data_IF_046590251240
#
_entry.id   IF_046590251240
#
_cell.length_a   1.000
_cell.length_b   1.000
_cell.length_c   1.000
_cell.angle_alpha   90.00
_cell.angle_beta   90.00
_cell.angle_gamma   90.00
#
_symmetry.space_group_name_H-M   'P 1'
#
loop_
_entity.id
_entity.type
_entity.pdbx_description
1 polymer ?
#
# COMPACT_ATOMS: atom_id res chain seq x y z
N UNK A 1 -9.50 -15.00 2.75
CA UNK A 1 -7.91 -14.78 1.66
C UNK A 1 -7.30 -14.41 2.36
N UNK A 2 -6.16 -15.18 1.68
CA UNK A 2 -4.54 -14.72 2.09
C UNK A 2 -4.02 -13.65 1.41
N UNK A 3 -3.30 -12.13 2.28
CA UNK A 3 -3.26 -10.79 1.62
C UNK A 3 -1.69 -10.97 2.10
N UNK A 4 -0.69 -10.86 1.26
CA UNK A 4 0.43 -9.97 1.83
C UNK A 4 0.17 -8.48 1.76
N UNK A 5 0.69 -7.57 2.20
CA UNK A 5 1.10 -6.11 2.02
C UNK A 5 2.23 -5.47 2.24
N UNK A 6 2.94 -5.01 0.83
CA UNK A 6 4.56 -4.91 0.98
C UNK A 6 4.56 -2.98 1.49
N UNK A 7 5.56 -2.94 1.72
CA UNK A 7 5.61 -1.11 2.94
C UNK A 7 5.93 -0.13 0.84
N UNK A 8 4.80 0.51 1.45
CA UNK A 8 5.03 1.59 0.22
C UNK A 8 5.89 2.19 0.35
N UNK A 9 5.87 2.64 -0.91
CA UNK A 9 7.17 3.41 -1.72
C UNK A 9 6.63 5.02 -1.50
N UNK A 10 7.80 5.46 -0.99
CA UNK A 10 7.75 7.32 -1.18
C UNK A 10 8.79 7.83 -1.80
N UNK A 11 8.28 9.20 -2.55
CA UNK A 11 9.04 9.82 -3.22
C UNK A 11 8.56 11.39 -3.02
N UNK A 12 9.43 11.95 -2.51
CA UNK A 12 9.15 13.46 -2.29
C UNK A 12 10.18 14.55 -3.50
N UNK A 13 9.37 15.31 -4.45
CA UNK A 13 9.39 16.02 -5.36
C UNK A 13 9.12 17.35 -5.15
N UNK A 14 9.17 17.62 -4.21
CA UNK A 14 8.42 18.87 -4.14
C UNK A 14 9.45 19.90 -3.54
N UNK A 15 10.56 19.67 -3.91
CA UNK A 15 12.11 20.28 -3.71
C UNK A 15 11.98 21.11 -2.39
N UNK A 16 11.05 21.00 -1.49
CA UNK A 16 11.29 21.95 -0.54
C UNK A 16 12.71 21.88 0.41
N UNK A 17 12.74 23.50 0.66
CA UNK A 17 14.34 23.65 0.92
C UNK A 17 14.79 22.75 2.48
N UNK A 18 13.76 22.10 3.18
CA UNK A 18 13.98 21.61 4.87
C UNK A 18 14.22 20.34 4.68
N UNK A 19 14.80 19.23 5.39
CA UNK A 19 15.16 17.81 4.95
C UNK A 19 13.69 18.06 6.23
N UNK A 20 12.82 16.56 5.72
CA UNK A 20 11.72 16.04 5.92
C UNK A 20 11.99 14.70 6.38
N UNK A 21 12.78 13.80 6.20
CA UNK A 21 13.35 12.64 6.05
C UNK A 21 12.84 11.84 7.25
N UNK A 22 13.51 12.47 8.00
CA UNK A 22 12.75 11.23 9.54
C UNK A 22 11.26 11.54 10.12
N UNK A 23 10.58 12.90 9.49
CA UNK A 23 9.65 13.41 9.52
C UNK A 23 8.65 12.39 8.92
N UNK A 24 8.52 12.26 7.39
CA UNK A 24 8.32 10.99 6.65
C UNK A 24 8.37 9.95 6.44
N UNK A 25 9.49 9.61 7.36
CA UNK A 25 9.47 8.21 7.38
C UNK A 25 8.99 7.70 8.49
N UNK A 26 8.53 8.80 9.75
CA UNK A 26 7.77 8.17 11.29
C UNK A 26 6.26 8.27 10.44
N UNK A 27 5.97 8.90 9.60
CA UNK A 27 3.97 9.23 9.03
C UNK A 27 4.29 7.68 7.97
N UNK A 28 5.13 7.19 7.42
CA UNK A 28 5.17 6.50 6.55
C UNK A 28 4.90 5.05 7.63
N UNK A 29 5.99 4.95 8.30
CA UNK A 29 5.79 3.90 9.70
C UNK A 29 4.30 3.87 10.39
N UNK A 30 3.65 4.57 10.62
CA UNK A 30 2.59 5.43 11.23
C UNK A 30 1.13 4.66 10.43
N UNK A 31 1.85 4.95 8.79
CA UNK A 31 0.49 4.64 7.81
C UNK A 31 0.32 2.77 7.50
N UNK A 32 1.48 2.71 7.37
CA UNK A 32 2.26 1.09 7.08
C UNK A 32 1.51 0.48 8.87
N UNK A 33 1.58 0.68 9.14
CA UNK A 33 1.42 0.00 11.06
C UNK A 33 -0.29 -0.13 11.40
N UNK A 34 -0.89 1.04 10.81
CA UNK A 34 -2.67 1.28 10.81
C UNK A 34 -2.87 0.44 9.22
N UNK A 35 -2.69 0.80 8.18
CA UNK A 35 -2.70 0.06 7.37
C UNK A 35 -2.65 -1.79 7.68
N UNK A 36 -2.22 -2.46 8.26
CA UNK A 36 -1.72 -3.76 8.62
C UNK A 36 -2.52 -4.04 9.70
N UNK A 37 -2.92 -2.85 10.85
CA UNK A 37 -3.95 -3.22 11.61
C UNK A 37 -5.54 -3.62 11.12
N UNK A 38 -5.73 -2.36 10.08
CA UNK A 38 -7.29 -2.40 9.48
C UNK A 38 -7.41 -3.97 8.66
N UNK A 39 -6.40 -4.09 7.73
CA UNK A 39 -6.62 -5.10 7.17
C UNK A 39 -6.68 -6.42 8.04
N UNK A 40 -6.06 -6.78 9.09
CA UNK A 40 -5.66 -7.36 10.26
C UNK A 40 -7.52 -7.55 10.78
N UNK A 41 -7.81 -6.58 11.10
CA UNK A 41 -8.77 -6.76 11.80
C UNK A 41 -10.12 -7.01 10.99
N UNK A 42 -10.03 -7.11 9.56
CA UNK A 42 -10.82 -7.77 8.41
C UNK A 42 -10.80 -9.44 8.54
N UNK A 43 -12.13 -9.73 9.05
CA UNK A 43 -12.22 -11.52 8.88
C UNK A 43 -11.60 -12.46 8.12
N UNK A 44 -12.41 -11.47 6.82
CA UNK A 44 -12.11 -12.29 5.33
C UNK A 44 -10.52 -12.38 5.10
N UNK A 45 -9.85 -11.42 5.81
CA UNK A 45 -8.24 -11.59 5.28
C UNK A 45 -7.55 -12.05 6.27
N UNK A 46 -6.75 -13.12 6.01
CA UNK A 46 -5.58 -13.62 6.80
C UNK A 46 -4.04 -12.89 5.73
N UNK A 47 -3.44 -12.42 7.13
CA UNK A 47 -2.09 -11.28 6.91
C UNK A 47 -0.58 -12.72 6.88
N UNK A 48 -0.45 -12.50 5.75
CA UNK A 48 0.86 -13.48 5.34
C UNK A 48 1.82 -12.25 4.70
N UNK A 49 2.98 -12.14 6.29
CA UNK A 49 3.95 -11.44 6.59
C UNK A 49 4.77 -11.29 4.92
N UNK A 50 4.92 -9.75 4.64
CA UNK A 50 5.73 -9.73 3.81
C UNK A 50 6.79 -9.28 4.00
N UNK A 51 7.86 -9.98 2.93
CA UNK A 51 9.48 -9.81 3.36
C UNK A 51 10.26 -8.52 2.56
N UNK A 52 9.46 -7.85 2.02
CA UNK A 52 9.96 -6.77 1.53
C UNK A 52 9.59 -5.19 2.28
N UNK A 53 10.55 -4.45 2.61
CA UNK A 53 10.65 -3.29 3.16
C UNK A 53 12.03 -2.83 3.30
N UNK A 54 12.52 -1.15 2.89
CA UNK A 54 11.34 -0.38 2.87
C UNK A 54 10.77 -0.09 1.28
N UNK A 55 10.43 0.59 1.09
CA UNK A 55 10.39 1.10 -0.78
C UNK A 55 10.35 0.43 -1.26
N UNK A 56 8.81 -0.99 -1.28
CA UNK A 56 9.39 -1.94 -2.27
C UNK A 56 8.73 -1.47 -3.38
N UNK A 57 9.14 -2.00 -4.84
CA UNK A 57 8.65 -1.81 -6.13
C UNK A 57 7.27 -1.76 -6.32
N UNK A 58 6.42 -1.14 -7.22
CA UNK A 58 5.28 -1.18 -7.84
C UNK A 58 5.37 -1.06 -9.47
N UNK A 59 6.12 -1.82 -9.98
CA UNK A 59 5.77 -1.97 -11.68
C UNK A 59 7.23 -2.61 -11.87
N UNK A 60 7.20 -3.14 -12.89
CA UNK A 60 8.09 -3.73 -13.68
C UNK A 60 8.56 -5.03 -13.31
N UNK A 61 9.85 -5.53 -13.65
CA UNK A 61 10.24 -6.81 -13.50
C UNK A 61 10.66 -6.61 -12.00
N UNK A 62 10.95 -6.02 -11.10
CA UNK A 62 10.84 -6.61 -9.57
C UNK A 62 9.46 -6.24 -8.81
N UNK A 63 8.38 -5.85 -9.71
CA UNK A 63 7.25 -6.29 -8.66
C UNK A 63 6.50 -7.81 -9.30
N UNK A 64 6.78 -7.95 -10.62
CA UNK A 64 6.96 -9.58 -10.94
C UNK A 64 7.43 -10.44 -9.88
N UNK A 65 9.05 -10.30 -9.56
CA UNK A 65 9.55 -10.76 -8.47
C UNK A 65 8.81 -11.02 -7.34
N UNK A 66 8.12 -9.69 -6.66
CA UNK A 66 7.43 -9.68 -5.37
C UNK A 66 6.11 -10.55 -5.57
N UNK A 67 5.62 -10.63 -6.31
CA UNK A 67 4.22 -10.84 -6.85
C UNK A 67 4.33 -12.78 -6.85
N UNK A 68 5.80 -13.16 -7.64
CA UNK A 68 5.64 -14.65 -7.17
C UNK A 68 6.62 -15.05 -5.65
N UNK A 69 7.28 -14.10 -4.95
CA UNK A 69 7.46 -14.21 -3.51
C UNK A 69 6.18 -14.49 -2.61
N UNK A 70 5.67 -13.56 -3.00
CA UNK A 70 4.52 -13.65 -2.09
C UNK A 70 3.40 -14.83 -2.62
N UNK A 71 3.02 -15.39 -3.96
CA UNK A 71 2.86 -16.70 -3.99
C UNK A 71 3.14 -17.66 -3.73
N UNK A 72 4.45 -17.88 -3.36
CA UNK A 72 5.56 -18.92 -2.70
C UNK A 72 4.89 -18.46 -1.23
N UNK A 73 5.45 -17.61 -0.44
CA UNK A 73 5.09 -17.48 1.09
C UNK A 73 3.10 -17.81 1.23
N UNK A 74 2.65 -17.85 0.23
CA UNK A 74 1.00 -18.58 0.51
C UNK A 74 0.20 -17.47 0.59
N UNK A 75 0.60 -16.13 -0.27
CA UNK A 75 -0.53 -15.09 -0.13
C UNK A 75 -1.33 -15.17 -1.30
N UNK A 76 -2.42 -15.04 -1.72
CA UNK A 76 -3.78 -15.33 -3.19
C UNK A 76 -3.29 -13.55 -3.56
N UNK A 77 -3.54 -12.33 -2.46
CA UNK A 77 -2.99 -11.15 -3.12
C UNK A 77 -2.16 -10.51 -2.41
N UNK A 78 -1.63 -9.70 -2.91
CA UNK A 78 -0.24 -8.58 -2.87
C UNK A 78 -0.80 -7.16 -3.37
N UNK A 79 -0.97 -6.31 -2.37
CA UNK A 79 -0.96 -5.28 -1.90
C UNK A 79 0.06 -4.34 -2.13
N UNK A 80 -0.11 -3.38 -3.34
CA UNK A 80 1.35 -2.37 -3.20
C UNK A 80 1.16 -1.05 -3.14
N UNK A 81 1.67 0.24 -3.12
CA UNK A 81 1.41 1.32 -2.94
C UNK A 81 2.64 2.21 -2.79
N UNK A 82 2.46 3.30 -3.16
CA UNK A 82 3.38 4.38 -3.05
C UNK A 82 2.44 5.81 -2.57
N UNK A 83 3.67 6.85 -1.65
CA UNK A 83 2.70 8.13 -1.41
C UNK A 83 3.93 8.83 -2.33
N UNK A 84 3.51 9.98 -2.52
CA UNK A 84 4.71 11.23 -3.61
C UNK A 84 4.20 12.23 -3.21
N UNK A 85 4.92 12.79 -2.95
CA UNK A 85 4.61 14.28 -2.37
C UNK A 85 5.23 15.60 -3.97
N UNK A 86 4.62 15.96 -4.17
CA UNK A 86 4.24 16.77 -5.21
C UNK A 86 4.70 17.95 -4.77
N UNK A 87 4.32 18.33 -4.32
CA UNK A 87 4.39 19.93 -4.33
C UNK A 87 4.24 20.00 -2.21
N UNK A 88 4.51 21.32 -1.72
CA UNK A 88 4.37 21.49 -0.12
C UNK A 88 2.90 20.72 0.21
N UNK A 89 1.97 21.37 -0.31
CA UNK A 89 0.49 20.89 0.10
C UNK A 89 -0.23 19.65 -0.43
N UNK A 90 0.46 19.50 -1.58
CA UNK A 90 -0.47 17.98 -2.65
C UNK A 90 1.03 16.93 -2.34
N UNK A 91 -0.48 15.41 -2.17
CA UNK A 91 0.18 14.48 -2.26
C UNK A 91 -0.64 13.20 -2.84
N UNK A 92 -0.07 12.72 -3.82
CA UNK A 92 -0.67 11.55 -4.58
C UNK A 92 -0.37 10.34 -4.36
N UNK A 93 -1.46 9.60 -3.53
CA UNK A 93 -1.50 8.04 -3.05
C UNK A 93 -2.10 7.08 -4.00
N UNK A 94 -1.43 6.27 -4.09
CA UNK A 94 -1.83 5.24 -4.87
C UNK A 94 -1.60 3.95 -4.32
N UNK A 95 -2.72 2.90 -4.88
CA UNK A 95 -2.69 1.70 -4.11
C UNK A 95 -3.10 0.98 -4.99
N UNK A 96 -2.95 -0.77 -4.98
CA UNK A 96 -3.22 -1.61 -6.01
C UNK A 96 -3.31 -3.13 -5.14
N UNK A 97 -4.47 -3.69 -5.41
CA UNK A 97 -4.09 -5.45 -4.92
C UNK A 97 -4.27 -6.05 -6.21
N UNK A 98 -3.48 -6.90 -6.13
CA UNK A 98 -2.89 -7.87 -7.49
C UNK A 98 -3.18 -9.19 -6.94
N UNK A 99 -3.52 -10.05 -7.84
CA UNK A 99 -3.76 -11.75 -8.14
C UNK A 99 -2.07 -11.89 -8.14
N UNK A 100 -1.45 -12.85 -7.46
CA UNK A 100 -0.12 -13.14 -7.06
C UNK A 100 -0.15 -14.67 -7.68
N UNK A 101 -1.37 -15.11 -9.05
CA UNK A 101 -0.95 -16.28 -9.54
C UNK A 101 -1.23 -15.86 -10.92
N UNK A 102 -2.42 -14.83 -11.21
CA UNK A 102 -2.53 -14.49 -12.33
C UNK A 102 -1.73 -13.31 -13.11
N UNK A 103 -1.43 -12.83 -11.93
CA UNK A 103 -0.80 -11.37 -12.16
C UNK A 103 -1.33 -10.18 -12.24
N UNK A 104 -2.94 -10.50 -11.86
CA UNK A 104 -4.24 -9.33 -12.61
C UNK A 104 -4.39 -8.60 -11.11
N UNK A 105 -4.16 -7.01 -11.67
CA UNK A 105 -4.58 -6.16 -10.95
C UNK A 105 -6.10 -6.42 -10.78
N UNK A 106 -6.66 -6.72 -9.59
CA UNK A 106 -7.72 -6.76 -8.77
C UNK A 106 -8.82 -5.52 -8.49
N UNK A 107 -7.70 -4.29 -8.29
CA UNK A 107 -8.39 -3.07 -7.93
C UNK A 107 -6.77 -1.88 -8.08
N UNK A 108 -7.14 -0.96 -8.70
CA UNK A 108 -6.04 0.22 -8.42
C UNK A 108 -7.01 1.21 -8.22
N UNK A 109 -6.27 2.25 -7.33
CA UNK A 109 -6.87 3.47 -7.05
C UNK A 109 -5.42 4.96 -6.75
N UNK A 110 -5.73 5.49 -7.26
CA UNK A 110 -4.95 6.83 -7.13
C UNK A 110 -5.93 7.93 -6.69
N UNK A 111 -5.30 8.92 -5.64
CA UNK A 111 -6.20 9.79 -5.54
C UNK A 111 -4.86 11.25 -4.85
N UNK A 112 -5.33 12.41 -4.72
CA UNK A 112 -4.16 13.18 -4.11
C UNK A 112 -5.28 13.68 -2.99
N UNK A 113 -3.67 14.13 -1.45
CA UNK A 113 -4.67 14.53 -0.75
C UNK A 113 -4.13 16.04 -0.32
N UNK A 114 -4.47 16.63 0.28
CA UNK A 114 -3.82 17.88 0.95
C UNK A 114 -3.02 17.94 2.19
N UNK A 115 -2.03 18.28 2.12
CA UNK A 115 -1.34 18.62 3.59
C UNK A 115 -0.47 17.59 4.17
N UNK A 116 0.86 18.36 4.43
CA UNK A 116 1.72 16.97 5.28
C UNK A 116 1.76 17.25 7.06
N UNK A 117 1.01 16.23 6.99
CA UNK A 117 0.80 16.30 8.49
C UNK A 117 0.11 15.17 8.79
N UNK A 118 0.22 14.96 10.80
CA UNK A 118 0.15 13.50 10.75
C UNK A 118 -2.01 13.32 10.63
N UNK A 119 -2.54 13.83 10.48
CA UNK A 119 -4.15 14.33 10.70
C UNK A 119 -4.00 13.67 8.98
N UNK A 120 -3.42 14.52 7.93
CA UNK A 120 -3.94 14.26 6.68
C UNK A 120 -3.35 12.75 6.06
N UNK A 121 -1.94 12.02 6.67
CA UNK A 121 -1.90 11.53 6.54
C UNK A 121 -2.51 10.22 7.09
N UNK A 122 -3.48 9.92 8.22
CA UNK A 122 -4.24 9.40 8.96
C UNK A 122 -5.36 9.13 8.02
N UNK A 123 -6.05 10.01 7.54
CA UNK A 123 -7.11 10.31 6.29
C UNK A 123 -7.11 9.36 5.42
N UNK A 124 -5.50 9.63 4.53
CA UNK A 124 -4.94 8.76 3.26
C UNK A 124 -4.92 7.43 3.97
N UNK A 125 -4.79 7.15 4.89
CA UNK A 125 -4.61 5.98 5.18
C UNK A 125 -6.64 5.09 5.34
N UNK A 126 -6.86 5.77 6.15
CA UNK A 126 -8.03 5.22 6.07
C UNK A 126 -8.80 4.91 4.70
N UNK A 127 -8.75 5.88 3.99
CA UNK A 127 -9.62 5.98 2.32
C UNK A 127 -8.48 4.58 2.31
N UNK A 128 -7.33 4.05 1.99
CA UNK A 128 -6.50 3.08 1.41
C UNK A 128 -7.68 1.65 1.82
N UNK A 129 -7.51 1.61 3.20
CA UNK A 129 -8.40 0.46 4.18
C UNK A 129 -9.94 0.55 3.53
N UNK A 130 -10.25 1.46 3.28
CA UNK A 130 -11.52 1.40 2.62
C UNK A 130 -11.65 0.91 1.55
N UNK A 131 -10.81 1.58 0.52
CA UNK A 131 -11.15 0.63 -0.55
C UNK A 131 -10.19 -0.82 -0.45
N UNK A 132 -9.38 -1.11 0.11
CA UNK A 132 -8.97 -2.80 0.15
C UNK A 132 -10.75 -3.17 0.76
N UNK A 133 -10.63 -2.89 1.67
CA UNK A 133 -12.33 -3.66 1.90
C UNK A 133 -13.30 -3.86 1.21
N UNK A 134 -13.36 -2.48 0.25
CA UNK A 134 -14.65 -2.26 -0.49
C UNK A 134 -14.38 -3.18 -1.71
N UNK A 135 -13.19 -3.12 -2.17
CA UNK A 135 -12.90 -3.46 -3.59
C UNK A 135 -12.34 -5.00 -3.72
N UNK A 136 -12.04 -5.39 -3.01
CA UNK A 136 -11.44 -7.01 -3.00
C UNK A 136 -12.63 -8.24 -2.19
N UNK A 137 -12.57 -9.14 -3.42
CA UNK A 137 -13.69 -9.89 -3.58
C UNK A 137 -13.70 -10.75 -1.87
N UNK A 138 -14.88 -10.94 -1.34
CA UNK A 138 -14.96 -11.77 -0.16
C UNK A 138 -14.40 -12.88 -0.33
N UNK A 139 -14.64 -13.51 -1.74
CA UNK A 139 -14.12 -14.96 -2.23
C UNK A 139 -13.18 -15.22 -3.29
N UNK A 140 -12.35 -15.66 -3.21
CA UNK A 140 -11.96 -16.06 -4.93
C UNK A 140 -12.78 -17.52 -5.36
N UNK A 141 -13.22 -18.08 -4.72
CA UNK A 141 -13.68 -19.75 -5.26
C UNK A 141 -15.18 -19.65 -5.41
N UNK A 142 -15.65 -17.78 -5.12
CA UNK A 142 -16.84 -17.93 -5.97
C UNK A 142 -16.56 -17.04 -7.40
N UNK A 143 -15.53 -17.59 -8.27
CA UNK A 143 -15.44 -16.52 -9.39
C UNK A 143 -15.71 -18.09 -10.64
#
# INVERSE_FOLDING_TARGET
MAVSVDDFKYIDTSNEPTDQTAVHEKRLRAFMTALLDDVTADRRFELVPSSCAPNCPIQGPALRDRLRAASQAGAQILIIGGIHKMSTLVQLARTAAIDTTSQRVVFRKFFTFRGDNDEAWQRAERFVSEEVRDRLPESRSQQ
#
